data_IF_343407752861
#
_entry.id   IF_343407752861
#
_cell.length_a   1.000
_cell.length_b   1.000
_cell.length_c   1.000
_cell.angle_alpha   90.00
_cell.angle_beta   90.00
_cell.angle_gamma   90.00
#
_symmetry.space_group_name_H-M   'P 1'
#
loop_
_entity.id
_entity.type
_entity.pdbx_description
1 polymer ?
#
# COMPACT_ATOMS: atom_id res chain seq x y z
N UNK A 1 -5.70 0.20 9.52
CA UNK A 1 -4.77 -0.45 9.63
C UNK A 1 -4.53 -1.39 10.26
N UNK A 2 -4.63 -1.50 11.39
CA UNK A 2 -4.69 -2.43 12.07
C UNK A 2 -5.15 -3.81 12.32
N UNK A 3 -6.19 -3.80 11.74
CA UNK A 3 -7.43 -5.28 11.36
C UNK A 3 -6.95 -5.66 9.94
N UNK A 4 -6.13 -4.73 9.13
CA UNK A 4 -5.63 -5.12 7.87
C UNK A 4 -4.43 -6.08 8.20
N UNK A 5 -3.29 -5.68 9.30
CA UNK A 5 -2.11 -5.71 9.34
C UNK A 5 -2.36 -7.19 9.94
N UNK A 6 -3.46 -7.18 11.45
CA UNK A 6 -3.18 -8.57 11.69
C UNK A 6 -4.06 -9.82 11.07
N UNK A 7 -4.77 -9.30 9.87
CA UNK A 7 -5.35 -10.26 8.83
C UNK A 7 -4.39 -10.87 7.91
N UNK A 8 -3.16 -10.06 7.98
CA UNK A 8 -1.81 -10.25 6.66
C UNK A 8 -1.01 -11.14 7.60
N UNK A 9 -0.55 -10.89 8.84
CA UNK A 9 -0.16 -11.46 10.16
C UNK A 9 -0.71 -13.08 10.03
N UNK A 10 -1.88 -13.49 10.52
CA UNK A 10 -2.75 -14.76 10.00
C UNK A 10 -2.31 -15.36 8.85
N UNK A 11 -2.48 -14.94 7.95
CA UNK A 11 -2.27 -15.13 6.24
C UNK A 11 -1.11 -15.43 5.87
N UNK A 12 -0.45 -14.74 6.32
CA UNK A 12 1.39 -15.55 6.51
C UNK A 12 1.58 -16.87 6.88
N UNK A 13 1.12 -16.84 8.03
CA UNK A 13 1.32 -18.01 9.29
C UNK A 13 0.60 -19.65 8.69
N UNK A 14 -0.65 -18.83 7.96
CA UNK A 14 -1.15 -20.38 7.10
C UNK A 14 0.07 -20.51 5.96
N UNK A 15 -0.24 -19.23 5.18
CA UNK A 15 1.21 -19.87 4.19
C UNK A 15 1.85 -20.33 4.41
N UNK A 16 3.07 -19.95 5.25
CA UNK A 16 4.21 -20.52 6.00
C UNK A 16 3.84 -22.59 6.67
N UNK A 17 2.68 -22.68 6.87
CA UNK A 17 2.29 -23.75 7.38
C UNK A 17 1.95 -24.47 5.87
N UNK A 18 1.54 -23.58 4.74
CA UNK A 18 1.15 -24.68 3.74
C UNK A 18 2.78 -25.18 2.84
N UNK A 19 3.90 -24.16 2.75
CA UNK A 19 4.70 -23.99 2.60
C UNK A 19 5.93 -25.02 3.49
N UNK A 20 5.75 -25.75 4.35
CA UNK A 20 6.59 -26.31 5.57
C UNK A 20 7.20 -27.68 5.01
N UNK A 21 6.42 -28.37 4.16
CA UNK A 21 7.27 -29.36 3.23
C UNK A 21 7.28 -29.04 1.53
N UNK A 22 7.91 -29.59 0.87
CA UNK A 22 8.49 -29.52 -0.47
C UNK A 22 7.39 -30.82 -1.19
N UNK A 23 6.98 -30.69 -2.53
CA UNK A 23 7.48 -29.31 -3.34
C UNK A 23 6.62 -27.92 -2.43
N UNK A 24 7.45 -26.71 -3.12
CA UNK A 24 6.26 -25.65 -2.59
C UNK A 24 5.97 -25.35 -4.22
N UNK A 25 4.52 -24.98 -3.98
CA UNK A 25 3.81 -23.94 -5.33
C UNK A 25 4.27 -22.77 -5.28
N UNK A 26 4.86 -22.75 -6.96
CA UNK A 26 4.59 -21.25 -7.79
C UNK A 26 3.88 -20.42 -7.03
N UNK A 27 2.37 -20.61 -6.91
CA UNK A 27 1.08 -19.67 -6.51
C UNK A 27 1.36 -19.76 -4.68
N UNK A 28 1.66 -20.78 -4.47
CA UNK A 28 1.80 -20.21 -2.89
C UNK A 28 3.19 -19.27 -2.26
N UNK A 29 3.84 -19.38 -3.38
CA UNK A 29 5.40 -18.51 -3.26
C UNK A 29 4.98 -17.11 -3.88
N UNK A 30 4.00 -16.59 -4.83
CA UNK A 30 3.19 -15.66 -4.82
C UNK A 30 2.74 -15.18 -4.18
N UNK A 31 2.18 -16.05 -3.40
CA UNK A 31 1.13 -15.12 -2.28
C UNK A 31 2.19 -15.01 -1.32
N UNK A 32 2.76 -15.77 -0.58
CA UNK A 32 3.71 -15.30 0.46
C UNK A 32 4.89 -13.96 -0.06
N UNK A 33 5.58 -14.22 -1.62
CA UNK A 33 6.11 -12.36 -1.89
C UNK A 33 5.19 -11.32 -1.70
N UNK A 34 4.04 -11.87 -1.77
CA UNK A 34 3.34 -10.19 -2.20
C UNK A 34 2.98 -10.42 -0.50
N UNK A 35 2.77 -11.19 0.47
CA UNK A 35 2.23 -10.62 2.01
C UNK A 35 3.01 -10.25 2.57
N UNK A 36 3.81 -10.54 2.36
CA UNK A 36 5.21 -9.78 3.29
C UNK A 36 5.68 -8.34 2.75
N UNK A 37 5.84 -8.21 1.18
CA UNK A 37 4.98 -6.66 0.65
C UNK A 37 4.16 -5.69 1.26
N UNK A 38 2.52 -6.36 1.20
CA UNK A 38 1.93 -5.46 2.22
C UNK A 38 1.98 -5.47 3.25
N UNK A 39 2.64 -6.16 4.14
CA UNK A 39 3.04 -6.01 5.88
C UNK A 39 3.95 -4.93 5.51
N UNK A 40 4.82 -5.13 4.95
CA UNK A 40 6.05 -4.20 4.84
C UNK A 40 5.37 -2.18 4.76
N UNK A 41 4.45 -2.43 3.97
CA UNK A 41 4.30 -1.18 2.99
C UNK A 41 3.14 -0.53 3.83
N UNK A 42 2.61 -1.32 4.65
CA UNK A 42 1.82 -0.84 6.01
C UNK A 42 2.24 -0.64 7.04
N UNK A 43 3.19 -1.24 7.49
CA UNK A 43 4.45 -0.56 8.67
C UNK A 43 4.74 0.18 8.63
N UNK A 44 5.25 0.57 7.24
CA UNK A 44 5.99 1.81 6.92
C UNK A 44 5.45 2.58 6.76
N UNK A 45 4.08 2.76 6.28
CA UNK A 45 2.98 3.68 5.93
C UNK A 45 2.95 4.07 7.76
N UNK A 46 2.72 3.41 8.70
CA UNK A 46 2.16 3.31 10.01
C UNK A 46 3.19 4.41 10.61
N UNK A 47 4.64 3.70 10.20
CA UNK A 47 5.84 4.55 10.74
C UNK A 47 5.69 6.00 10.45
N UNK A 48 5.69 6.42 9.13
CA UNK A 48 5.34 8.03 8.15
C UNK A 48 4.20 8.23 9.36
N UNK A 49 2.98 7.92 9.80
CA UNK A 49 2.10 7.97 10.46
C UNK A 49 2.41 8.59 11.73
N UNK A 50 2.89 7.81 12.30
CA UNK A 50 3.29 7.54 13.98
C UNK A 50 4.44 9.10 13.74
N UNK A 51 5.10 9.43 12.91
CA UNK A 51 6.41 9.98 13.73
C UNK A 51 6.27 11.32 12.30
N UNK A 52 5.31 11.71 12.13
CA UNK A 52 4.63 12.86 11.55
C UNK A 52 5.84 14.00 12.37
N UNK A 53 6.09 15.30 11.99
CA UNK A 53 6.76 16.25 12.71
C UNK A 53 5.41 16.90 13.08
N UNK A 54 5.18 17.58 14.63
CA UNK A 54 4.39 18.52 15.23
C UNK A 54 5.02 19.65 14.73
N UNK A 55 5.00 20.52 13.82
CA UNK A 55 6.14 21.38 14.19
C UNK A 55 5.76 22.88 13.25
N UNK A 56 5.66 23.78 13.09
CA UNK A 56 5.37 24.93 11.97
C UNK A 56 6.70 25.34 10.92
N UNK A 57 7.75 24.62 11.60
CA UNK A 57 9.07 24.65 11.07
C UNK A 57 9.03 24.01 9.82
N UNK A 58 9.05 24.33 8.34
CA UNK A 58 9.05 23.96 6.82
C UNK A 58 9.78 23.35 6.75
N UNK A 59 11.68 23.28 7.49
CA UNK A 59 12.10 22.41 7.00
C UNK A 59 11.97 21.05 7.38
N UNK A 60 11.52 20.94 8.32
CA UNK A 60 11.30 19.63 9.29
C UNK A 60 10.39 18.67 8.43
N UNK A 61 9.44 19.91 8.24
CA UNK A 61 8.16 19.17 7.54
C UNK A 61 8.36 18.41 5.94
N UNK A 62 9.49 19.27 5.13
CA UNK A 62 10.16 18.97 4.33
C UNK A 62 10.64 17.60 3.93
N UNK A 63 11.65 17.66 5.35
CA UNK A 63 12.38 16.38 5.07
C UNK A 63 11.80 15.24 5.04
N UNK A 64 10.79 14.99 5.97
CA UNK A 64 9.67 13.76 6.29
C UNK A 64 8.79 13.61 4.97
N UNK A 65 8.10 14.65 4.57
CA UNK A 65 7.46 14.51 3.18
C UNK A 65 8.38 14.20 2.18
N UNK A 66 9.57 14.41 1.73
CA UNK A 66 10.18 14.05 0.57
C UNK A 66 10.60 12.56 0.81
N UNK A 67 10.91 12.08 1.87
CA UNK A 67 10.90 10.80 2.31
C UNK A 67 9.68 9.83 2.10
N UNK A 68 8.78 10.27 2.43
CA UNK A 68 7.34 9.68 2.36
C UNK A 68 6.55 9.62 0.71
N UNK A 69 7.23 11.04 -0.11
CA UNK A 69 6.42 11.30 -1.35
C UNK A 69 7.85 10.26 -2.31
N UNK A 70 9.34 10.12 -2.08
CA UNK A 70 9.99 9.18 -2.70
C UNK A 70 9.80 7.39 -2.65
N UNK A 71 9.44 7.54 -1.34
CA UNK A 71 8.74 5.98 -1.13
C UNK A 71 7.41 5.57 -1.68
N UNK A 72 6.24 6.66 -1.36
CA UNK A 72 4.73 6.53 -2.80
C UNK A 72 5.29 6.44 -4.48
N UNK A 73 6.16 7.45 -4.30
CA UNK A 73 6.77 7.20 -5.70
C UNK A 73 6.37 5.90 -6.72
N UNK A 74 8.06 5.12 -5.44
CA UNK A 74 8.34 4.23 -6.29
C UNK A 74 7.27 2.66 -5.63
N UNK A 75 6.05 2.77 -4.77
CA UNK A 75 5.08 1.67 -4.88
C UNK A 75 4.11 1.64 -5.94
N UNK A 76 4.02 3.17 -6.59
CA UNK A 76 3.60 3.10 -8.06
C UNK A 76 4.00 2.48 -9.22
N UNK A 77 5.59 2.75 -8.92
CA UNK A 77 6.10 2.26 -9.94
C UNK A 77 7.00 0.28 -10.22
N UNK A 78 6.64 0.07 -9.17
CA UNK A 78 7.38 -1.40 -8.62
C UNK A 78 6.84 -2.48 -8.79
N UNK A 79 6.86 -3.54 -8.91
CA UNK A 79 6.38 -5.02 -8.91
C UNK A 79 4.94 -5.40 -9.82
N UNK A 80 5.19 -4.33 -10.59
CA UNK A 80 4.14 -4.41 -12.22
C UNK A 80 4.24 -5.96 -13.00
N UNK A 81 4.09 -7.13 -12.13
CA UNK A 81 4.44 -8.36 -12.10
C UNK A 81 3.20 -9.24 -11.77
N UNK A 82 2.81 -10.17 -12.22
CA UNK A 82 2.10 -11.49 -11.64
C UNK A 82 0.84 -11.77 -12.65
N UNK A 83 -0.16 -13.05 -12.17
CA UNK A 83 -0.36 -13.84 -13.03
C UNK A 83 -1.34 -13.21 -14.09
N UNK A 84 -1.59 -13.45 -15.08
CA UNK A 84 -2.34 -12.87 -16.18
C UNK A 84 -3.79 -14.16 -16.17
N UNK A 85 -4.85 -13.11 -15.91
CA UNK A 85 -6.00 -13.84 -15.37
C UNK A 85 -7.32 -14.13 -16.54
N UNK A 86 -6.78 -13.51 -17.72
CA UNK A 86 -7.55 -13.30 -19.00
C UNK A 86 -7.80 -12.12 -19.54
N UNK A 87 -8.55 -12.13 -20.47
CA UNK A 87 -9.01 -10.52 -21.67
C UNK A 87 -8.99 -9.01 -20.56
N UNK A 88 -9.60 -9.16 -19.47
CA UNK A 88 -9.67 -8.27 -19.01
C UNK A 88 -8.53 -7.80 -17.59
N UNK A 89 -7.58 -8.72 -17.38
CA UNK A 89 -6.25 -8.18 -16.73
C UNK A 89 -5.54 -7.62 -16.69
N UNK A 90 -4.87 -6.48 -18.18
CA UNK A 90 -4.20 -5.81 -18.15
C UNK A 90 -5.41 -4.15 -18.43
N UNK A 91 -6.47 -4.04 -18.36
CA UNK A 91 -7.87 -3.17 -18.53
C UNK A 91 -7.78 -2.74 -17.26
N UNK A 92 -8.09 -3.87 -16.10
CA UNK A 92 -8.14 -4.13 -14.81
C UNK A 92 -7.05 -2.89 -13.98
N UNK A 93 -5.76 -3.61 -14.41
CA UNK A 93 -4.35 -3.19 -13.97
C UNK A 93 -4.06 -1.23 -14.36
N UNK A 94 -4.35 -1.32 -15.83
CA UNK A 94 -4.48 0.20 -16.15
C UNK A 94 -5.25 0.72 -15.74
N UNK A 95 -6.63 0.52 -15.64
CA UNK A 95 -7.68 1.76 -14.84
C UNK A 95 -7.49 1.61 -13.26
N UNK A 96 -6.79 0.87 -12.28
CA UNK A 96 -6.27 0.85 -10.98
C UNK A 96 -5.05 1.56 -11.12
N UNK A 97 -3.86 1.67 -11.60
CA UNK A 97 -3.26 2.52 -12.08
C UNK A 97 -3.46 3.85 -12.36
N UNK A 98 -4.63 4.11 -12.57
CA UNK A 98 -4.63 5.73 -13.38
C UNK A 98 -5.52 5.90 -12.02
N UNK A 99 -6.00 5.39 -11.02
CA UNK A 99 -6.41 5.72 -10.04
C UNK A 99 -5.90 5.98 -9.22
N UNK A 100 -4.25 5.09 -8.67
CA UNK A 100 -3.29 5.17 -7.87
C UNK A 100 -2.64 6.59 -8.18
N UNK A 101 -2.38 6.56 -9.61
CA UNK A 101 -1.52 7.82 -9.92
C UNK A 101 -2.57 9.72 -9.63
N UNK A 102 -3.66 9.63 -9.61
CA UNK A 102 -4.27 10.18 -9.07
C UNK A 102 -4.67 10.57 -7.82
N UNK A 103 -4.80 9.97 -7.22
CA UNK A 103 -4.43 10.16 -5.24
C UNK A 103 -3.25 10.45 -5.30
N UNK A 104 -2.15 10.01 -5.79
CA UNK A 104 -0.87 10.71 -5.95
C UNK A 104 -0.24 12.16 -6.21
N UNK A 105 -1.26 12.22 -7.29
CA UNK A 105 -1.32 13.92 -8.05
C UNK A 105 -2.15 14.72 -6.67
N UNK A 106 -3.42 14.59 -6.64
CA UNK A 106 -4.20 15.16 -5.52
C UNK A 106 -3.35 15.46 -4.25
N UNK A 107 -2.17 14.34 -3.40
CA UNK A 107 -1.81 15.08 -2.49
C UNK A 107 -0.69 15.79 -2.58
N UNK A 108 0.15 15.57 -3.53
CA UNK A 108 1.18 16.16 -4.20
C UNK A 108 0.83 17.60 -4.10
N UNK A 109 -0.11 18.32 -4.91
CA UNK A 109 -0.75 19.35 -5.40
C UNK A 109 -1.14 19.91 -3.70
N UNK A 110 -1.53 19.13 -2.54
CA UNK A 110 -1.65 19.63 -1.25
C UNK A 110 -0.54 20.09 -0.62
N UNK A 111 0.68 19.52 -0.89
CA UNK A 111 1.72 19.98 -0.51
C UNK A 111 2.63 20.67 -0.81
N UNK A 112 2.32 21.16 -2.38
CA UNK A 112 2.64 22.03 -3.19
C UNK A 112 2.80 23.89 -2.75
N UNK A 113 3.83 24.40 -2.09
CA UNK A 113 3.39 25.71 -1.43
C UNK A 113 3.03 25.64 -0.02
N UNK A 114 3.09 24.45 0.79
CA UNK A 114 2.32 23.87 2.29
C UNK A 114 2.65 25.06 3.01
N UNK A 115 1.88 25.92 3.73
CA UNK A 115 2.31 26.29 5.06
C UNK A 115 1.23 25.99 6.04
N UNK A 116 1.49 25.43 7.17
CA UNK A 116 0.85 24.97 8.45
C UNK A 116 0.57 26.20 9.02
N UNK A 117 -0.85 26.34 9.28
CA UNK A 117 -1.58 27.00 10.53
C UNK A 117 -1.42 27.06 11.68
N UNK A 118 -1.29 25.73 12.45
CA UNK A 118 -1.12 25.22 13.86
C UNK A 118 -0.17 24.03 13.49
N UNK A 119 0.82 23.56 14.20
CA UNK A 119 1.63 22.28 14.42
C UNK A 119 1.51 20.63 13.85
N UNK A 120 -0.03 20.39 14.31
CA UNK A 120 -0.61 19.14 13.97
C UNK A 120 -1.23 19.57 12.79
N UNK A 121 -1.13 20.67 12.03
CA UNK A 121 -1.65 20.78 10.21
C UNK A 121 -0.81 19.66 9.38
N UNK A 122 0.62 19.51 9.95
CA UNK A 122 1.35 18.70 8.75
C UNK A 122 0.71 17.14 9.21
N UNK A 123 0.91 16.71 10.33
CA UNK A 123 0.47 15.18 10.75
C UNK A 123 -1.05 15.13 10.83
N UNK A 124 -2.00 16.07 10.36
CA UNK A 124 -3.28 15.65 9.88
C UNK A 124 -3.57 15.12 8.62
N UNK A 125 -2.65 16.43 7.93
CA UNK A 125 -2.75 15.76 6.22
C UNK A 125 -1.93 14.81 6.04
N UNK A 126 -1.05 14.42 6.67
CA UNK A 126 -0.13 13.05 6.56
C UNK A 126 -1.27 11.97 6.51
N UNK A 127 -1.94 12.07 7.64
CA UNK A 127 -2.65 10.93 8.11
C UNK A 127 -3.91 10.97 6.90
N UNK A 128 -4.12 12.26 6.16
CA UNK A 128 -5.04 12.30 5.16
C UNK A 128 -4.65 11.60 4.24
N UNK A 129 -3.82 11.69 4.01
CA UNK A 129 -2.45 10.92 2.60
C UNK A 129 -2.62 9.29 2.60
N UNK A 130 -2.00 8.55 3.67
CA UNK A 130 -1.75 7.28 4.17
C UNK A 130 -3.36 6.91 4.05
N UNK A 131 -4.21 7.15 4.56
CA UNK A 131 -5.78 6.54 4.70
C UNK A 131 -6.32 6.36 3.02
N UNK A 132 -6.11 7.84 2.40
CA UNK A 132 -6.70 7.22 1.13
C UNK A 132 -5.02 6.86 -0.10
N UNK A 133 -4.37 6.81 0.21
CA UNK A 133 -3.75 6.19 -0.59
C UNK A 133 -3.33 4.54 -0.64
N UNK A 134 -2.96 4.04 0.76
CA UNK A 134 -3.28 2.36 1.27
C UNK A 134 -4.55 2.07 0.69
N UNK A 135 -5.84 2.23 1.01
CA UNK A 135 -7.05 1.57 -0.27
C UNK A 135 -6.69 1.47 -1.73
N UNK A 136 -6.28 2.34 -2.55
CA UNK A 136 -6.22 2.57 -3.69
C UNK A 136 -4.28 1.88 -4.38
N UNK A 137 -3.77 1.85 -3.38
CA UNK A 137 -2.76 1.02 -3.73
C UNK A 137 -2.98 -0.40 -3.57
N UNK A 138 -3.80 -0.99 -2.56
CA UNK A 138 -4.11 -2.26 -2.15
C UNK A 138 -5.18 -2.77 -3.39
N UNK A 139 -5.83 -2.16 -3.57
CA UNK A 139 -6.85 -2.13 -5.28
C UNK A 139 -5.58 -2.34 -6.03
N UNK A 140 -4.50 -1.63 -6.33
CA UNK A 140 -3.79 -1.53 -7.46
C UNK A 140 -3.04 -3.03 -7.19
N UNK A 141 -2.43 -3.36 -6.49
CA UNK A 141 -2.13 -4.78 -5.44
C UNK A 141 -2.42 -5.59 -6.21
N UNK A 142 -4.02 -5.77 -5.50
CA UNK A 142 -5.09 -6.47 -6.27
C UNK A 142 -5.39 -7.30 -7.82
N UNK A 143 -4.69 -6.43 -8.55
CA UNK A 143 -5.11 -6.34 -9.62
C UNK A 143 -3.82 -7.17 -10.44
N UNK A 144 -2.99 -7.47 -9.84
CA UNK A 144 -1.35 -8.48 -9.75
C UNK A 144 -1.62 -9.38 -9.05
N UNK A 145 -1.58 -10.00 -8.24
CA UNK A 145 -1.38 -10.79 -6.86
C UNK A 145 -3.01 -10.61 -5.81
N UNK A 146 -4.17 -11.15 -5.90
CA UNK A 146 -5.25 -11.13 -5.34
C UNK A 146 -5.33 -12.07 -4.34
N UNK A 147 -5.30 -11.47 -3.44
CA UNK A 147 -5.20 -11.85 -1.82
C UNK A 147 -6.83 -12.15 -1.60
N UNK A 148 -7.03 -13.62 -2.06
CA UNK A 148 -8.72 -13.91 -1.99
C UNK A 148 -8.84 -14.44 -0.16
N UNK A 149 -9.77 -13.93 0.01
CA UNK A 149 -10.20 -14.14 1.23
C UNK A 149 -11.08 -15.61 1.09
N UNK A 150 -11.23 -16.50 1.35
CA UNK A 150 -11.49 -17.92 0.97
C UNK A 150 -13.11 -17.74 1.93
N UNK A 151 -13.44 -16.56 1.90
CA UNK A 151 -15.19 -16.20 2.40
C UNK A 151 -16.32 -16.33 1.29
N UNK A 152 -15.14 -15.64 -0.46
CA UNK A 152 -16.36 -15.63 -1.12
C UNK A 152 -16.58 -17.00 -1.95
N UNK A 153 -15.48 -17.75 -2.12
CA UNK A 153 -15.72 -19.00 -2.74
C UNK A 153 -17.26 -20.05 -2.71
N UNK A 154 -17.84 -19.66 -1.34
CA UNK A 154 -18.72 -20.42 -0.50
C UNK A 154 -20.32 -19.78 -1.36
N UNK A 155 -20.06 -19.10 -2.10
CA UNK A 155 -21.29 -18.16 -2.38
C UNK A 155 -21.45 -17.68 -3.70
N UNK A 156 -20.77 -19.08 -5.04
CA UNK A 156 -21.18 -19.21 -6.12
C UNK A 156 -21.55 -20.81 -6.37
#
# INVERSE_FOLDING_TARGET
MATVLENYYGYRQQLLQRMAQPPISPADLWLYGEILYRIGVLETCQMYLRSAPITREVPCLQGHYMMLDAYVQNLARERRYGPNRGPDTQKERDAAQVNLERVIQDYRKRFTGFQPAEPEAYQKEIGRVITTLLPAWLQYRNTFVPLKNKKEENRS
#
